data_IF_656116973639
#
_entry.id   IF_656116973639
#
_cell.length_a   1.000
_cell.length_b   1.000
_cell.length_c   1.000
_cell.angle_alpha   90.00
_cell.angle_beta   90.00
_cell.angle_gamma   90.00
#
_symmetry.space_group_name_H-M   'P 1'
#
loop_
_entity.id
_entity.type
_entity.pdbx_description
1 polymer ?
#
# COMPACT_ATOMS: atom_id res chain seq x y z
N UNK A 1 -11.14 20.18 -10.68
CA UNK A 1 -11.89 21.37 -10.35
C UNK A 1 -11.63 20.86 -8.85
N UNK A 2 -10.75 22.19 -7.69
CA UNK A 2 -10.77 22.13 -6.27
C UNK A 2 -12.02 23.18 -6.15
N UNK A 3 -12.58 22.44 -5.02
CA UNK A 3 -13.75 22.86 -3.97
C UNK A 3 -13.26 24.07 -3.11
N UNK A 4 -13.53 25.09 -2.98
CA UNK A 4 -12.83 26.11 -2.65
C UNK A 4 -13.62 26.58 -1.34
N UNK A 5 -13.70 27.81 -0.13
CA UNK A 5 -14.04 28.14 1.05
C UNK A 5 -14.84 29.64 0.12
N UNK A 6 -15.63 30.40 0.90
CA UNK A 6 -16.64 31.20 0.36
C UNK A 6 -15.88 32.53 0.47
N UNK A 7 -14.95 32.27 0.71
CA UNK A 7 -14.27 33.96 1.18
C UNK A 7 -12.60 33.50 0.46
N UNK A 8 -12.12 32.66 -0.65
CA UNK A 8 -11.27 32.24 -1.41
C UNK A 8 -11.29 33.50 -1.62
N UNK A 9 -9.57 34.20 -2.19
CA UNK A 9 -9.38 34.89 -3.19
C UNK A 9 -8.67 34.63 -4.18
N UNK A 10 -9.99 33.84 -4.87
CA UNK A 10 -9.20 33.38 -6.46
C UNK A 10 -10.86 33.64 -7.06
N UNK A 11 -10.34 33.27 -8.25
CA UNK A 11 -11.72 33.30 -9.27
C UNK A 11 -12.57 31.82 -9.16
N UNK A 12 -13.88 32.36 -8.44
CA UNK A 12 -14.59 31.21 -8.04
C UNK A 12 -15.84 31.15 -9.50
N UNK A 13 -16.22 29.93 -9.46
CA UNK A 13 -17.86 29.70 -9.89
C UNK A 13 -18.77 28.75 -9.05
N UNK A 14 -19.77 29.02 -8.63
CA UNK A 14 -20.74 28.50 -8.42
C UNK A 14 -21.49 27.35 -9.47
N UNK A 15 -21.60 26.11 -8.91
CA UNK A 15 -22.03 24.60 -9.39
C UNK A 15 -22.88 23.83 -8.38
N UNK A 16 -24.13 23.39 -9.04
CA UNK A 16 -24.67 22.30 -8.21
C UNK A 16 -25.22 23.73 -7.51
N UNK A 17 -25.54 24.94 -7.26
CA UNK A 17 -26.39 25.62 -6.39
C UNK A 17 -26.01 26.04 -5.33
N UNK A 18 -25.08 25.29 -4.74
CA UNK A 18 -24.16 25.59 -3.46
C UNK A 18 -22.37 25.22 -3.30
N UNK A 19 -22.22 24.98 -4.53
CA UNK A 19 -20.90 24.38 -4.13
C UNK A 19 -19.86 25.22 -4.89
N UNK A 20 -19.38 25.66 -4.24
CA UNK A 20 -18.25 26.70 -4.68
C UNK A 20 -16.71 26.50 -5.24
N UNK A 21 -16.58 26.36 -6.57
CA UNK A 21 -15.54 25.65 -7.43
C UNK A 21 -14.16 27.02 -7.76
N UNK A 22 -13.04 26.63 -7.60
CA UNK A 22 -12.27 27.75 -8.03
C UNK A 22 -11.95 27.50 -9.88
N UNK A 23 -12.07 28.42 -10.82
CA UNK A 23 -12.15 28.42 -11.93
C UNK A 23 -10.74 27.96 -12.38
N UNK A 24 -9.63 28.10 -11.56
CA UNK A 24 -8.27 27.72 -11.92
C UNK A 24 -8.12 26.22 -11.78
N UNK A 25 -7.09 25.44 -12.28
CA UNK A 25 -6.81 24.05 -12.36
C UNK A 25 -6.13 23.73 -11.02
N UNK A 26 -5.86 22.19 -10.47
CA UNK A 26 -5.39 22.31 -9.45
C UNK A 26 -3.80 22.60 -9.50
N UNK A 27 -3.20 22.40 -10.83
CA UNK A 27 -1.83 22.97 -11.06
C UNK A 27 -1.70 24.25 -10.86
N UNK A 28 -2.14 25.02 -11.03
CA UNK A 28 -2.54 26.59 -11.18
C UNK A 28 -2.38 26.72 -9.51
N UNK A 29 -3.39 26.25 -8.48
CA UNK A 29 -3.76 26.41 -7.10
C UNK A 29 -2.30 26.08 -6.48
N UNK A 30 -1.95 24.56 -6.97
CA UNK A 30 -0.56 24.51 -6.45
C UNK A 30 0.70 25.49 -6.30
N UNK A 31 0.37 25.98 -7.83
CA UNK A 31 1.60 27.03 -7.86
C UNK A 31 1.56 28.25 -7.04
N UNK A 32 0.35 28.96 -6.86
CA UNK A 32 -0.02 29.93 -5.84
C UNK A 32 0.47 29.49 -4.71
N UNK A 33 0.70 28.33 -4.27
CA UNK A 33 1.10 28.40 -3.07
C UNK A 33 -0.20 27.99 -1.67
N UNK A 34 -1.13 27.48 -2.56
CA UNK A 34 -2.44 27.36 -1.43
C UNK A 34 -2.48 25.96 -1.40
N UNK A 35 -3.17 25.98 0.20
CA UNK A 35 -3.04 24.48 0.70
C UNK A 35 -3.80 23.31 0.10
N UNK A 36 -4.34 22.30 -0.72
CA UNK A 36 -5.09 21.55 -0.87
C UNK A 36 -5.43 20.31 0.18
N UNK A 37 -6.52 19.97 0.16
CA UNK A 37 -7.04 18.82 0.53
C UNK A 37 -7.53 18.03 -0.41
N UNK A 38 -7.07 16.51 -0.23
CA UNK A 38 -8.02 15.67 -1.49
C UNK A 38 -8.39 14.42 -0.60
N UNK A 39 -9.93 14.99 -0.73
CA UNK A 39 -10.84 14.07 -0.02
C UNK A 39 -11.03 13.02 -1.05
N UNK A 40 -11.74 11.90 -0.66
CA UNK A 40 -11.92 10.62 -1.29
C UNK A 40 -13.18 10.15 -0.84
N UNK A 41 -13.83 9.46 -1.60
CA UNK A 41 -14.95 8.41 -0.78
C UNK A 41 -14.57 7.22 -1.25
N UNK A 42 -14.67 6.60 -0.36
CA UNK A 42 -14.21 5.22 -0.34
C UNK A 42 -15.33 3.71 -0.11
N UNK A 43 -16.16 3.41 -1.33
CA UNK A 43 -17.03 2.51 -1.29
C UNK A 43 -17.02 1.49 0.04
N UNK A 44 -16.07 1.17 0.05
CA UNK A 44 -15.83 -0.05 1.11
C UNK A 44 -15.78 0.05 2.28
N UNK A 45 -15.29 1.58 2.96
CA UNK A 45 -15.35 2.36 4.00
C UNK A 45 -17.04 2.36 4.69
N UNK A 46 -17.96 3.10 3.34
CA UNK A 46 -19.06 3.37 3.89
C UNK A 46 -20.13 1.63 4.18
N UNK A 47 -19.86 0.40 2.87
CA UNK A 47 -20.26 -0.65 3.44
C UNK A 47 -19.03 -1.29 4.33
N UNK A 48 -18.69 -1.13 5.13
CA UNK A 48 -18.08 -1.82 6.46
C UNK A 48 -18.77 -0.91 7.45
N UNK A 49 -18.69 0.54 7.13
CA UNK A 49 -19.83 1.29 8.17
C UNK A 49 -21.16 0.37 8.25
N UNK A 50 -21.54 0.30 7.45
CA UNK A 50 -23.19 0.17 7.35
C UNK A 50 -23.16 -1.46 7.73
N UNK A 51 -21.96 -2.25 7.46
CA UNK A 51 -21.87 -3.79 7.92
C UNK A 51 -22.06 -3.82 9.92
N UNK A 52 -21.49 -2.75 10.36
CA UNK A 52 -21.20 -2.43 11.72
C UNK A 52 -22.61 -2.02 12.30
N UNK A 53 -23.02 -1.23 11.35
CA UNK A 53 -24.59 -0.82 11.91
C UNK A 53 -25.47 -1.87 11.76
N UNK A 54 -25.49 -2.88 11.21
CA UNK A 54 -26.67 -4.24 10.97
C UNK A 54 -25.88 -5.30 12.42
N UNK A 55 -24.71 -5.05 12.47
CA UNK A 55 -24.18 -6.09 13.63
C UNK A 55 -24.98 -5.28 14.76
N UNK A 56 -24.84 -3.90 15.39
CA UNK A 56 -25.52 -3.54 16.40
C UNK A 56 -26.76 -3.50 16.28
N UNK A 57 -27.42 -3.39 15.37
CA UNK A 57 -29.18 -3.76 15.38
C UNK A 57 -29.29 -4.86 15.50
N UNK A 58 -28.52 -5.94 14.87
CA UNK A 58 -29.11 -7.05 14.87
C UNK A 58 -28.62 -8.40 15.92
N UNK A 59 -27.53 -7.90 16.42
CA UNK A 59 -26.63 -8.55 17.84
C UNK A 59 -26.66 -8.01 18.60
N UNK A 60 -27.06 -6.46 19.10
CA UNK A 60 -26.41 -5.81 20.04
C UNK A 60 -25.15 -5.04 20.31
N UNK A 61 -24.31 -5.71 19.03
CA UNK A 61 -22.61 -5.88 19.62
C UNK A 61 -22.41 -4.26 18.63
N UNK A 62 -21.89 -3.79 19.69
CA UNK A 62 -20.87 -2.32 19.40
C UNK A 62 -19.28 -2.54 19.25
N UNK A 63 -19.25 -2.54 17.73
CA UNK A 63 -17.89 -3.31 17.50
C UNK A 63 -17.01 -1.86 17.04
N UNK A 64 -15.91 -1.02 17.80
CA UNK A 64 -15.22 -0.07 17.16
C UNK A 64 -13.76 -0.43 15.86
N UNK A 65 -14.05 -0.15 14.82
CA UNK A 65 -13.00 -0.46 13.47
C UNK A 65 -11.36 -0.90 14.65
N UNK A 66 -11.32 0.15 15.03
CA UNK A 66 -9.65 0.05 15.82
C UNK A 66 -9.91 -0.29 16.64
N UNK A 67 -10.56 -1.36 17.05
CA UNK A 67 -9.87 -2.31 17.95
C UNK A 67 -10.35 -3.73 17.37
N UNK A 68 -10.10 -3.74 16.24
CA UNK A 68 -10.33 -4.90 15.26
C UNK A 68 -9.03 -5.82 15.53
N UNK A 69 -8.78 -6.91 15.77
CA UNK A 69 -7.55 -7.71 16.30
C UNK A 69 -7.26 -8.29 14.75
N UNK A 70 -5.48 -7.83 14.35
CA UNK A 70 -5.02 -7.59 13.07
C UNK A 70 -4.77 -9.36 13.20
N UNK A 71 -5.24 -10.31 13.84
CA UNK A 71 -3.96 -11.66 13.94
C UNK A 71 -5.35 -12.60 14.21
N UNK A 72 -6.64 -12.37 13.69
CA UNK A 72 -7.88 -13.47 13.57
C UNK A 72 -7.50 -14.64 13.15
N UNK A 73 -7.23 -16.03 13.20
CA UNK A 73 -7.24 -17.16 12.76
C UNK A 73 -8.48 -17.58 11.76
N UNK A 74 -9.83 -17.36 12.07
CA UNK A 74 -11.43 -17.11 11.13
C UNK A 74 -10.78 -16.21 9.74
N UNK A 75 -10.43 -15.71 10.27
CA UNK A 75 -10.27 -14.15 9.22
C UNK A 75 -9.23 -14.49 7.99
N UNK A 76 -8.16 -14.93 8.66
CA UNK A 76 -6.70 -16.07 8.11
C UNK A 76 -6.79 -16.98 7.12
N UNK A 77 -7.84 -17.85 7.69
CA UNK A 77 -8.11 -19.52 7.29
C UNK A 77 -9.42 -18.86 6.49
N UNK A 78 -10.38 -18.14 6.32
CA UNK A 78 -10.67 -17.30 4.72
C UNK A 78 -10.48 -16.86 3.85
N UNK A 79 -9.42 -16.40 3.82
CA UNK A 79 -8.37 -15.22 2.72
C UNK A 79 -7.71 -16.88 2.59
N UNK A 80 -6.62 -17.58 3.27
CA UNK A 80 -5.97 -18.73 2.44
C UNK A 80 -6.77 -19.99 1.89
N UNK A 81 -8.29 -19.70 1.97
CA UNK A 81 -9.49 -20.83 1.24
C UNK A 81 -9.41 -19.65 -0.16
N UNK A 82 -9.39 -18.78 -0.36
CA UNK A 82 -9.89 -17.47 -0.93
C UNK A 82 -11.06 -17.60 -1.23
N UNK A 83 -11.68 -17.50 0.08
CA UNK A 83 -13.41 -17.21 -0.24
C UNK A 83 -13.54 -15.67 0.18
N UNK A 84 -13.26 -14.42 -0.40
CA UNK A 84 -12.78 -13.61 0.07
C UNK A 84 -13.55 -12.15 -0.84
N UNK A 85 -14.26 -13.22 -1.88
CA UNK A 85 -15.25 -12.41 -2.64
C UNK A 85 -16.24 -11.21 -2.00
N UNK A 86 -16.01 -9.72 -2.38
CA UNK A 86 -16.75 -8.49 -1.97
C UNK A 86 -15.41 -8.10 -1.11
N UNK A 87 -14.58 -8.98 -0.48
CA UNK A 87 -13.67 -8.41 0.32
C UNK A 87 -12.68 -6.97 -0.90
N UNK A 88 -12.18 -5.80 0.14
CA UNK A 88 -12.09 -4.80 -0.45
C UNK A 88 -10.30 -5.22 -1.02
N UNK A 89 -10.00 -5.05 -2.50
CA UNK A 89 -8.75 -5.47 -3.12
C UNK A 89 -8.41 -7.29 -3.03
N UNK A 90 -9.33 -7.79 -2.46
CA UNK A 90 -9.25 -9.14 -2.78
C UNK A 90 -10.10 -10.14 -2.89
N UNK A 91 -11.14 -9.35 -3.91
CA UNK A 91 -12.49 -10.02 -5.01
C UNK A 91 -11.92 -10.70 -5.80
N UNK A 92 -11.34 -10.16 -6.63
CA UNK A 92 -10.74 -10.56 -8.10
C UNK A 92 -10.41 -12.08 -7.98
N UNK A 93 -11.05 -13.29 -9.44
CA UNK A 93 -10.47 -14.21 -9.26
C UNK A 93 -9.17 -14.76 -9.00
N UNK A 94 -8.40 -13.41 -9.63
CA UNK A 94 -7.02 -13.31 -10.13
C UNK A 94 -6.48 -13.88 -8.17
N UNK A 95 -6.81 -12.73 -7.78
CA UNK A 95 -6.68 -12.78 -6.54
C UNK A 95 -6.92 -13.61 -5.75
N UNK A 96 -8.21 -14.34 -5.48
CA UNK A 96 -8.87 -15.92 -4.80
C UNK A 96 -7.83 -17.01 -5.44
N UNK A 97 -7.20 -17.14 -6.20
CA UNK A 97 -6.88 -18.27 -6.54
C UNK A 97 -4.73 -18.34 -6.63
N UNK A 98 -4.29 -16.98 -6.55
CA UNK A 98 -3.05 -16.53 -5.05
C UNK A 98 -3.20 -16.70 -3.93
N UNK A 99 -4.30 -16.11 -3.57
CA UNK A 99 -4.26 -16.03 -1.85
C UNK A 99 -4.47 -17.92 -1.83
N UNK A 100 -5.33 -18.75 -2.11
CA UNK A 100 -5.19 -20.38 -2.10
C UNK A 100 -3.46 -20.49 -2.40
N UNK A 101 -2.75 -20.25 -2.78
CA UNK A 101 -1.48 -20.78 -3.15
C UNK A 101 -0.24 -20.07 -2.24
N UNK A 102 -0.99 -19.31 -2.11
CA UNK A 102 0.29 -18.56 -1.00
C UNK A 102 -0.40 -19.01 0.66
N UNK A 103 -1.68 -19.05 1.05
CA UNK A 103 -1.84 -19.28 2.71
C UNK A 103 -1.78 -18.62 3.58
N UNK A 104 -1.92 -16.95 2.98
CA UNK A 104 -1.64 -15.86 4.02
C UNK A 104 -1.54 -16.23 5.23
N UNK A 105 -0.74 -16.00 6.17
CA UNK A 105 -1.04 -16.61 7.52
C UNK A 105 -0.82 -14.83 8.69
N UNK A 106 -0.33 -13.87 8.06
CA UNK A 106 -0.09 -12.64 8.94
C UNK A 106 -0.35 -11.37 8.03
N UNK A 107 -0.53 -10.35 8.81
CA UNK A 107 -0.83 -9.35 8.50
C UNK A 107 0.60 -8.31 7.16
N UNK A 108 1.54 -8.71 7.81
CA UNK A 108 3.17 -8.20 6.99
C UNK A 108 3.45 -8.93 5.55
N UNK A 109 2.09 -10.06 5.41
CA UNK A 109 2.38 -11.72 4.64
C UNK A 109 1.40 -10.30 3.60
N UNK A 110 -0.10 -10.69 4.37
CA UNK A 110 -0.96 -9.45 3.45
C UNK A 110 -0.40 -8.04 2.85
N UNK A 111 0.25 -7.43 3.84
CA UNK A 111 0.53 -6.22 3.03
C UNK A 111 1.37 -6.32 1.72
N UNK A 112 2.27 -7.04 2.12
CA UNK A 112 3.11 -7.77 1.03
C UNK A 112 2.28 -8.17 -0.36
N UNK A 113 1.29 -9.15 -0.18
CA UNK A 113 0.48 -9.48 -0.99
C UNK A 113 -0.02 -8.25 -1.82
N UNK A 114 -0.99 -7.54 -1.31
CA UNK A 114 -1.35 -6.03 -1.68
C UNK A 114 -0.85 -5.30 -2.70
N UNK A 115 0.49 -4.92 -2.40
CA UNK A 115 1.05 -4.07 -3.37
C UNK A 115 1.93 -5.08 -4.21
N UNK A 116 2.27 -6.28 -4.15
CA UNK A 116 2.52 -7.10 -5.46
C UNK A 116 1.41 -7.51 -5.99
N UNK A 117 0.53 -7.19 -5.86
CA UNK A 117 -1.06 -7.38 -6.39
C UNK A 117 -1.80 -6.29 -7.21
N UNK A 118 -1.44 -5.48 -6.88
CA UNK A 118 -1.98 -4.17 -6.99
C UNK A 118 -1.24 -3.35 -8.72
N UNK A 119 -0.47 -3.62 -9.10
CA UNK A 119 0.31 -3.76 -10.62
C UNK A 119 -0.23 -5.21 -10.97
N UNK A 120 -1.10 -5.60 -12.32
CA UNK A 120 -0.94 -6.98 -13.26
C UNK A 120 -0.10 -7.74 -12.44
N UNK A 121 -0.09 -9.04 -11.87
CA UNK A 121 0.79 -10.12 -11.10
C UNK A 121 2.03 -9.44 -12.05
N UNK A 122 3.09 -9.20 -11.35
CA UNK A 122 4.65 -9.27 -11.72
C UNK A 122 4.98 -10.05 -11.54
N UNK A 123 6.36 -10.42 -12.03
CA UNK A 123 6.88 -11.31 -12.22
C UNK A 123 7.83 -11.00 -10.38
N UNK A 124 7.65 -10.08 -9.51
CA UNK A 124 8.04 -10.49 -8.27
C UNK A 124 7.15 -10.46 -7.17
N UNK A 125 5.29 -10.86 -7.94
CA UNK A 125 4.80 -11.71 -7.15
C UNK A 125 5.15 -13.51 -7.08
N UNK A 126 5.71 -13.60 -8.10
CA UNK A 126 6.39 -15.31 -8.58
C UNK A 126 7.92 -15.39 -7.71
N UNK A 127 8.84 -14.37 -7.78
CA UNK A 127 9.65 -14.46 -6.96
C UNK A 127 9.79 -14.31 -5.46
N UNK A 128 8.58 -13.23 -4.92
CA UNK A 128 7.99 -13.57 -3.54
C UNK A 128 7.72 -14.55 -3.09
N UNK A 129 6.85 -15.85 -3.67
CA UNK A 129 6.27 -16.72 -3.37
C UNK A 129 7.93 -17.87 -3.25
N UNK A 130 8.58 -17.73 -4.53
CA UNK A 130 9.82 -18.47 -4.51
C UNK A 130 10.48 -18.59 -3.33
N UNK A 131 10.93 -17.10 -2.58
CA UNK A 131 11.43 -16.81 -2.20
C UNK A 131 11.18 -16.90 -0.33
N UNK A 132 9.49 -16.83 -0.31
CA UNK A 132 8.95 -17.15 0.81
C UNK A 132 9.45 -19.32 1.02
N UNK A 133 9.04 -19.85 0.30
CA UNK A 133 9.43 -21.28 0.41
C UNK A 133 11.02 -21.09 0.91
N UNK A 134 12.17 -20.42 0.61
CA UNK A 134 12.84 -20.64 0.66
C UNK A 134 13.98 -20.00 2.07
N UNK A 135 14.67 -20.85 2.42
CA UNK A 135 15.61 -19.86 3.31
C UNK A 135 16.53 -19.11 2.74
N UNK A 136 16.30 -17.66 3.30
CA UNK A 136 16.96 -16.56 2.63
C UNK A 136 18.26 -16.21 3.11
N UNK A 137 19.07 -16.50 2.19
CA UNK A 137 20.89 -16.07 2.54
C UNK A 137 20.76 -14.56 2.71
N UNK A 138 21.72 -14.13 3.59
CA UNK A 138 21.83 -12.63 3.03
C UNK A 138 23.35 -12.28 3.32
N UNK A 139 23.95 -11.64 2.40
CA UNK A 139 25.17 -11.18 2.39
C UNK A 139 25.76 -10.50 3.48
N UNK A 140 24.87 -10.00 3.83
CA UNK A 140 25.54 -8.85 5.12
C UNK A 140 24.12 -8.98 6.39
N UNK A 141 24.58 -8.65 7.77
CA UNK A 141 23.19 -8.83 8.86
C UNK A 141 22.76 -7.28 8.73
N UNK A 142 23.30 -6.09 7.61
CA UNK A 142 21.99 -5.04 7.72
C UNK A 142 20.95 -5.61 6.39
N UNK A 143 21.30 -6.55 5.25
CA UNK A 143 20.03 -6.77 4.68
C UNK A 143 19.20 -7.50 5.18
N UNK A 144 19.60 -8.19 6.40
CA UNK A 144 18.45 -9.39 7.13
C UNK A 144 18.01 -8.35 8.18
N UNK A 145 18.32 -7.65 8.74
CA UNK A 145 17.20 -6.44 9.49
C UNK A 145 16.53 -5.62 8.76
N UNK A 146 16.91 -5.50 7.69
CA UNK A 146 15.56 -4.58 6.48
C UNK A 146 14.88 -5.45 5.50
N UNK A 147 15.03 -6.73 5.20
CA UNK A 147 14.62 -7.26 4.74
C UNK A 147 14.07 -8.90 4.53
N UNK A 148 14.12 -9.09 6.07
CA UNK A 148 13.59 -10.09 6.64
C UNK A 148 11.98 -10.32 6.57
N UNK A 149 11.81 -9.58 7.00
CA UNK A 149 9.85 -9.77 6.61
C UNK A 149 9.63 -9.78 5.22
N UNK A 150 10.09 -9.19 4.22
CA UNK A 150 10.20 -9.31 2.91
C UNK A 150 10.69 -10.39 1.83
N UNK A 151 11.30 -11.18 3.05
CA UNK A 151 12.09 -12.27 2.23
C UNK A 151 13.30 -12.16 0.97
N UNK A 152 13.75 -10.50 1.55
CA UNK A 152 14.71 -10.08 0.71
C UNK A 152 14.87 -9.88 -0.47
N UNK A 153 13.22 -9.27 -0.15
CA UNK A 153 12.69 -8.50 -1.64
C UNK A 153 12.59 -6.61 -1.06
N UNK A 154 13.29 -6.23 -2.12
CA UNK A 154 12.78 -4.58 -1.81
C UNK A 154 11.01 -4.70 -1.81
N UNK A 155 10.42 -4.12 -1.41
CA UNK A 155 8.75 -3.43 -1.90
C UNK A 155 8.70 -2.70 -1.37
N UNK A 156 8.91 -1.65 -0.47
CA UNK A 156 8.86 -0.84 0.43
C UNK A 156 9.82 0.74 0.18
N UNK A 157 8.93 1.23 0.23
CA UNK A 157 10.28 3.09 0.17
C UNK A 157 10.97 3.25 1.30
N UNK A 158 10.69 2.55 2.70
CA UNK A 158 11.15 3.09 3.51
C UNK A 158 12.34 2.05 3.77
N UNK A 159 12.31 0.72 2.94
CA UNK A 159 13.35 -0.02 2.81
C UNK A 159 14.64 -0.21 2.44
N UNK A 160 14.29 1.17 1.39
CA UNK A 160 15.21 1.89 0.21
C UNK A 160 16.09 3.12 1.68
N UNK A 161 15.45 3.38 2.23
CA UNK A 161 15.88 4.75 2.96
C UNK A 161 16.59 4.39 4.09
N UNK A 162 16.31 3.22 4.57
CA UNK A 162 16.56 2.61 5.79
C UNK A 162 18.27 1.73 5.23
N UNK A 163 17.68 1.11 3.97
CA UNK A 163 19.36 0.21 3.51
C UNK A 163 20.30 2.17 3.10
N UNK A 164 20.06 3.04 2.47
CA UNK A 164 21.02 3.72 2.15
C UNK A 164 21.28 4.41 3.96
N UNK A 165 20.34 4.63 5.01
CA UNK A 165 21.18 5.29 5.77
C UNK A 165 22.05 4.50 7.02
N UNK A 166 21.61 3.04 6.60
CA UNK A 166 23.00 2.21 7.01
C UNK A 166 24.27 1.55 6.91
N UNK A 167 24.37 1.75 4.89
CA UNK A 167 25.25 1.29 4.40
C UNK A 167 25.89 2.14 3.72
N UNK A 168 25.25 3.37 4.05
CA UNK A 168 26.19 4.44 3.45
C UNK A 168 25.88 6.24 4.13
N UNK A 169 25.42 5.95 5.45
CA UNK A 169 25.21 7.10 5.73
C UNK A 169 24.48 8.70 5.50
N UNK A 170 23.81 7.78 4.50
CA UNK A 170 22.87 8.80 4.10
C UNK A 170 21.95 10.07 5.23
N UNK A 171 21.62 11.00 5.21
CA UNK A 171 20.78 11.74 5.93
C UNK A 171 19.67 11.23 5.34
N UNK A 172 18.18 11.88 5.95
CA UNK A 172 17.16 11.74 5.75
C UNK A 172 16.74 12.29 4.17
N UNK A 173 17.40 13.65 4.03
CA UNK A 173 17.01 14.39 2.51
C UNK A 173 17.97 13.53 1.62
N UNK A 174 18.76 13.20 2.15
CA UNK A 174 19.64 12.45 0.75
C UNK A 174 19.06 10.82 0.62
N UNK A 175 18.40 10.48 1.41
CA UNK A 175 17.77 9.04 1.17
C UNK A 175 16.54 9.20 0.18
N UNK A 176 16.04 10.01 0.84
CA UNK A 176 14.56 11.24 -0.29
C UNK A 176 14.78 10.96 -1.68
N UNK A 177 16.00 12.14 -1.61
CA UNK A 177 16.49 12.61 -3.15
C UNK A 177 16.96 11.37 -3.75
N UNK A 178 17.70 10.53 -3.00
CA UNK A 178 18.32 9.02 -4.11
C UNK A 178 17.14 8.20 -4.52
N UNK A 179 15.93 8.01 -3.81
CA UNK A 179 14.51 7.45 -4.11
C UNK A 179 14.00 7.94 -4.79
N UNK A 180 13.96 9.23 -5.03
CA UNK A 180 13.36 10.12 -5.41
C UNK A 180 13.96 9.60 -7.40
N UNK A 181 15.16 9.83 -7.56
CA UNK A 181 16.08 9.29 -8.64
C UNK A 181 15.74 8.12 -9.23
N UNK A 182 16.03 7.19 -8.27
CA UNK A 182 15.86 5.62 -8.30
C UNK A 182 14.51 5.20 -9.06
N UNK A 183 13.12 5.98 -8.62
CA UNK A 183 11.60 5.52 -8.95
C UNK A 183 12.02 6.33 -10.66
N UNK A 184 12.01 7.93 -11.00
CA UNK A 184 11.49 8.41 -11.73
C UNK A 184 13.11 9.12 -12.52
N UNK A 185 14.20 8.84 -12.12
CA UNK A 185 15.21 9.60 -12.44
C UNK A 185 15.59 8.50 -14.21
N UNK A 186 16.56 9.47 -15.02
CA UNK A 186 16.85 9.12 -16.26
C UNK A 186 18.22 8.60 -15.94
N UNK A 187 18.75 7.23 -16.98
CA UNK A 187 19.87 6.27 -16.75
C UNK A 187 20.64 7.06 -15.98
N UNK A 188 20.84 8.07 -16.80
CA UNK A 188 22.01 9.01 -16.49
C UNK A 188 22.07 9.41 -15.29
N UNK A 189 21.00 10.16 -14.27
CA UNK A 189 21.52 10.32 -13.05
C UNK A 189 21.29 8.92 -12.11
N UNK A 190 20.64 7.91 -12.36
CA UNK A 190 20.56 6.88 -12.16
C UNK A 190 21.96 6.01 -12.08
N UNK A 191 22.55 6.27 -12.44
CA UNK A 191 24.48 5.59 -12.70
C UNK A 191 24.72 6.64 -12.14
N UNK A 192 24.68 7.93 -11.94
CA UNK A 192 25.74 8.67 -10.76
C UNK A 192 25.05 8.44 -9.71
N UNK A 193 24.19 8.25 -9.22
CA UNK A 193 23.22 8.10 -7.49
C UNK A 193 24.54 6.17 -7.26
N UNK A 194 23.98 5.84 -8.18
CA UNK A 194 24.92 4.62 -7.85
C UNK A 194 26.92 4.34 -7.77
N UNK A 195 27.31 5.07 -8.37
CA UNK A 195 28.75 5.72 -8.34
C UNK A 195 28.82 6.19 -7.13
N UNK A 196 28.18 7.45 -6.62
CA UNK A 196 28.01 8.07 -5.07
C UNK A 196 27.45 6.69 -3.87
N UNK A 197 26.55 6.20 -3.88
CA UNK A 197 26.09 5.24 -3.38
C UNK A 197 27.49 3.98 -2.95
N UNK A 198 28.04 3.71 -4.42
CA UNK A 198 29.32 2.94 -4.22
C UNK A 198 30.57 3.44 -3.04
N UNK A 199 30.70 5.24 -3.58
CA UNK A 199 32.29 5.63 -2.26
C UNK A 199 31.71 5.78 -1.16
N UNK A 200 30.62 6.08 -1.08
CA UNK A 200 30.02 6.46 0.49
C UNK A 200 30.20 5.17 1.15
N UNK A 201 29.40 3.72 0.72
CA UNK A 201 29.41 2.56 1.33
C UNK A 201 30.88 1.55 1.42
N UNK A 202 32.02 2.13 0.51
CA UNK A 202 32.76 1.69 0.98
C UNK A 202 33.75 2.42 1.81
N UNK A 203 33.51 4.00 1.89
CA UNK A 203 33.87 4.30 3.12
C UNK A 203 33.02 4.12 4.44
N UNK A 204 31.91 3.61 4.48
CA UNK A 204 31.26 2.77 5.47
C UNK A 204 32.06 1.42 5.49
N UNK A 205 32.88 1.03 5.19
CA UNK A 205 33.36 -0.18 5.85
C UNK A 205 32.39 -1.60 4.84
N UNK A 206 31.71 -1.17 3.93
CA UNK A 206 31.08 -2.65 2.93
C UNK A 206 31.90 -2.72 2.16
N UNK A 207 31.79 -4.53 1.76
CA UNK A 207 33.07 -4.89 0.38
C UNK A 207 31.96 -4.93 -0.55
N UNK A 208 32.55 -4.77 -2.02
CA UNK A 208 32.43 -4.47 -3.39
C UNK A 208 31.48 -5.74 -3.61
N UNK A 209 31.02 -7.03 -3.24
CA UNK A 209 30.04 -7.89 -3.37
C UNK A 209 29.12 -7.81 -2.60
N UNK A 210 28.83 -6.60 -1.15
CA UNK A 210 27.72 -6.85 -1.00
C UNK A 210 27.00 -5.33 -1.15
N UNK A 211 27.80 -4.47 -1.56
CA UNK A 211 27.28 -3.12 -2.30
C UNK A 211 26.75 -3.50 -3.80
N UNK A 212 27.63 -4.36 -4.51
CA UNK A 212 26.91 -5.15 -5.82
C UNK A 212 25.71 -5.31 -5.99
N UNK A 213 24.96 -6.32 -4.59
CA UNK A 213 24.11 -7.32 -4.50
C UNK A 213 22.96 -5.95 -3.93
N UNK A 214 23.31 -5.20 -3.32
CA UNK A 214 22.66 -4.08 -2.84
C UNK A 214 21.92 -3.22 -4.17
N UNK A 215 22.93 -2.88 -5.06
CA UNK A 215 22.74 -1.75 -6.44
C UNK A 215 21.67 -2.92 -7.38
N UNK A 216 22.18 -4.55 -7.32
CA UNK A 216 21.06 -5.38 -7.91
C UNK A 216 19.49 -5.42 -7.72
N UNK A 217 19.51 -5.61 -6.39
CA UNK A 217 18.19 -5.22 -5.27
C UNK A 217 17.06 -4.15 -6.04
N UNK A 218 18.28 -3.09 -6.05
CA UNK A 218 17.67 -1.36 -6.29
C UNK A 218 17.15 -1.26 -8.01
N UNK A 219 17.95 -2.17 -8.76
CA UNK A 219 17.62 -2.26 -10.00
C UNK A 219 16.68 -3.05 -10.15
N UNK A 220 16.54 -4.27 -10.11
CA UNK A 220 15.39 -5.25 -10.08
C UNK A 220 14.05 -4.88 -9.40
N UNK A 221 13.75 -4.09 -8.20
CA UNK A 221 12.70 -4.05 -7.73
C UNK A 221 12.66 -2.75 -6.64
N UNK A 222 13.72 -1.64 -7.06
CA UNK A 222 13.45 -0.53 -6.44
C UNK A 222 12.72 0.57 -6.90
N UNK A 223 12.20 0.86 -8.46
CA UNK A 223 11.33 1.37 -9.20
C UNK A 223 10.24 0.86 -8.74
N UNK A 224 9.61 -0.02 -8.63
CA UNK A 224 8.61 -0.33 -8.03
C UNK A 224 8.36 -0.68 -6.56
N UNK A 225 8.78 0.26 -5.83
CA UNK A 225 8.94 0.20 -4.22
C UNK A 225 7.71 1.40 -4.67
N UNK A 226 6.94 0.86 -2.69
CA UNK A 226 5.34 1.74 -3.02
C UNK A 226 5.71 1.97 -1.27
N UNK A 227 4.76 3.39 -1.21
CA UNK A 227 5.13 3.52 0.61
C UNK A 227 4.40 2.79 1.35
N UNK A 228 5.45 2.33 2.31
CA UNK A 228 4.95 1.35 3.11
C UNK A 228 3.62 2.09 4.06
N UNK A 229 3.47 2.97 4.67
CA UNK A 229 2.13 3.52 5.35
C UNK A 229 1.13 3.31 4.73
N UNK A 230 0.98 3.67 3.17
CA UNK A 230 0.03 4.03 2.34
C UNK A 230 -0.35 2.39 2.47
N UNK A 231 0.90 1.45 1.82
CA UNK A 231 0.50 -0.20 2.08
C UNK A 231 -0.40 -0.80 3.16
N UNK A 232 -0.15 -0.21 4.56
CA UNK A 232 -0.05 -0.59 5.72
C UNK A 232 -2.13 -0.43 6.29
N UNK A 233 -1.91 1.20 5.49
CA UNK A 233 -3.58 1.70 5.45
C UNK A 233 -4.46 0.97 4.77
N UNK A 234 -3.96 0.66 3.50
CA UNK A 234 -5.03 0.02 2.75
C UNK A 234 -4.80 -1.54 2.86
N UNK A 235 -3.87 -1.65 3.78
CA UNK A 235 -4.15 -3.30 4.12
C UNK A 235 -5.01 -3.48 5.54
N UNK A 236 -4.94 -2.40 6.42
CA UNK A 236 -5.92 -2.44 7.62
C UNK A 236 -7.83 -2.50 6.89
N UNK A 237 -7.63 -1.42 5.96
CA UNK A 237 -9.13 -1.82 5.43
C UNK A 237 -9.39 -2.99 5.09
N UNK A 238 -8.70 -3.79 4.06
CA UNK A 238 -8.91 -5.14 3.54
C UNK A 238 -9.09 -6.42 4.21
N UNK A 239 -8.04 -5.50 5.53
CA UNK A 239 -8.18 -6.81 6.76
C UNK A 239 -9.70 -6.59 7.47
N UNK A 240 -9.92 -5.36 7.97
CA UNK A 240 -11.69 -5.42 8.25
C UNK A 240 -12.29 -5.63 7.34
N UNK A 241 -12.31 -5.39 6.11
CA UNK A 241 -13.63 -5.95 5.25
C UNK A 241 -13.25 -7.44 5.57
N UNK A 242 -12.33 -8.28 5.47
CA UNK A 242 -12.12 -9.85 5.49
C UNK A 242 -12.75 -10.38 7.16
N UNK A 243 -12.38 -9.35 8.15
CA UNK A 243 -13.14 -9.77 9.27
C UNK A 243 -14.49 -9.79 9.02
N UNK A 244 -15.24 -8.79 9.18
CA UNK A 244 -16.16 -8.70 9.05
C UNK A 244 -16.99 -9.72 8.16
N UNK A 245 -16.58 -10.43 7.33
CA UNK A 245 -16.67 -11.51 6.20
C UNK A 245 -16.73 -12.55 7.36
N UNK A 246 -15.52 -12.70 7.81
CA UNK A 246 -14.88 -14.25 8.79
C UNK A 246 -15.76 -14.94 9.48
N UNK A 247 -16.48 -13.43 10.44
CA UNK A 247 -17.27 -13.26 12.01
C UNK A 247 -18.82 -12.92 11.75
N UNK A 248 -18.84 -11.78 10.73
CA UNK A 248 -20.29 -11.34 10.36
C UNK A 248 -20.58 -11.69 9.07
N UNK A 249 -20.33 -12.46 8.61
CA UNK A 249 -20.88 -12.87 7.24
C UNK A 249 -22.40 -12.64 6.66
N UNK A 250 -23.65 -12.87 7.68
CA UNK A 250 -24.98 -12.82 7.09
C UNK A 250 -24.71 -11.20 6.91
N UNK A 251 -24.66 -10.34 7.64
CA UNK A 251 -24.65 -8.76 7.45
C UNK A 251 -23.73 -8.19 6.76
N UNK A 252 -22.52 -9.00 6.86
CA UNK A 252 -21.34 -8.48 5.25
C UNK A 252 -22.27 -8.77 4.07
N UNK A 253 -22.77 -10.21 3.98
CA UNK A 253 -23.86 -10.09 2.53
C UNK A 253 -24.62 -9.37 2.17
N UNK A 254 -25.10 -9.00 3.38
CA UNK A 254 -26.79 -7.68 2.70
C UNK A 254 -25.80 -6.56 3.04
N UNK A 255 -25.15 -5.79 3.30
CA UNK A 255 -24.53 -4.58 2.83
C UNK A 255 -24.25 -4.82 1.41
N UNK A 256 -23.81 -5.90 0.65
CA UNK A 256 -22.97 -6.22 -0.42
C UNK A 256 -24.16 -5.74 -0.70
N UNK A 257 -25.91 -6.81 -1.22
CA UNK A 257 -26.65 -6.28 -2.23
C UNK A 257 -27.54 -5.18 -2.56
N UNK A 258 -27.14 -4.32 -0.83
CA UNK A 258 -27.52 -3.10 -1.12
C UNK A 258 -27.09 -2.16 -2.17
N UNK A 259 -25.52 -1.94 -1.99
CA UNK A 259 -24.76 -1.73 -2.69
C UNK A 259 -24.95 -2.17 -3.97
N UNK A 260 -24.92 -3.37 -4.73
CA UNK A 260 -25.36 -3.83 -5.90
C UNK A 260 -26.41 -3.72 -6.84
N UNK A 261 -27.85 -3.08 -5.57
CA UNK A 261 -29.06 -2.59 -6.18
C UNK A 261 -28.68 -1.29 -6.58
N UNK A 262 -28.03 -0.72 -5.53
CA UNK A 262 -28.08 1.38 -5.71
C UNK A 262 -27.50 1.44 -6.96
N UNK A 263 -26.45 0.38 -7.11
CA UNK A 263 -25.62 0.43 -8.67
C UNK A 263 -26.08 0.52 -9.65
N UNK A 264 -27.38 0.04 -9.75
CA UNK A 264 -27.95 -0.51 -10.93
C UNK A 264 -29.40 0.38 -11.28
N UNK A 265 -29.48 1.37 -10.22
CA UNK A 265 -30.27 2.30 -10.16
C UNK A 265 -29.66 3.36 -10.76
N UNK A 266 -28.82 3.57 -10.08
CA UNK A 266 -27.81 4.78 -10.73
C UNK A 266 -27.24 4.01 -12.19
N UNK A 267 -27.55 3.65 -13.14
CA UNK A 267 -27.32 2.97 -15.05
C UNK A 267 -28.41 3.56 -15.54
#
# INVERSE_FOLDING_TARGET
>A
MAMVPTNAPLPIETRNQSILYSQFDLHAIEQIGYPILHIFELDALTAMQSCLDLIRENRGLSIKQDTIPLNDAPTYAMIARGETEGVFHLDSDHTRIVLQKLKQCCFNELMAFIVLNSIKPDKRLNDYVKRRKSRQEYLHPILRSILAETHGMIIYHEQIISLLKQIAGYTEVEANNFKKVLIHGKPKEIKQIYGTLTANAIEHGLTEPVINHIISLFKGYGRMAFPQYHAMALTKIAYHSAWLKANFNDEFCETRKTYEVDSKEES
#
